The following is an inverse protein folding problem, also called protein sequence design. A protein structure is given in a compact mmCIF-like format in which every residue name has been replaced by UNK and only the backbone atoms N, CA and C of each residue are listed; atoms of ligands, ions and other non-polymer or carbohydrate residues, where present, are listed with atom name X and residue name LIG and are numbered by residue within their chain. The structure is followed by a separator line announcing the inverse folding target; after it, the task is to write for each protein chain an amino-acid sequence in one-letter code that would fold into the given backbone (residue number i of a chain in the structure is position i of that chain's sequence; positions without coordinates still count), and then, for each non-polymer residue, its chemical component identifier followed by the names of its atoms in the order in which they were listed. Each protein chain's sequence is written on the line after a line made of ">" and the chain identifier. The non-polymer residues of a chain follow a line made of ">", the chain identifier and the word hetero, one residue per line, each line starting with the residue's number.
data_IF_868966390138
#
_entry.id   IF_868966390138
#
_cell.length_a   1.000
_cell.length_b   1.000
_cell.length_c   1.000
_cell.angle_alpha   90.00
_cell.angle_beta   90.00
_cell.angle_gamma   90.00
#
_symmetry.space_group_name_H-M   'P 1'
#
loop_
_entity.id
_entity.type
_entity.pdbx_description
1 polymer ?
#
# COMPACT_ATOMS: atom_id res chain seq x y z
N UNK A 1 8.66 -2.29 24.99
CA UNK A 1 7.11 -2.88 25.12
C UNK A 1 6.74 -2.58 26.42
N UNK A 2 7.22 -2.73 27.57
CA UNK A 2 6.85 -2.48 28.80
C UNK A 2 6.04 -1.43 28.91
N UNK A 3 6.08 -0.16 28.59
CA UNK A 3 5.55 0.85 28.62
C UNK A 3 4.31 1.38 27.82
N UNK A 4 4.13 0.76 26.68
CA UNK A 4 2.99 1.11 25.63
C UNK A 4 1.85 -0.03 26.09
N UNK A 5 2.76 -1.28 26.84
CA UNK A 5 1.65 -2.28 27.18
C UNK A 5 1.11 -1.70 28.42
N UNK A 6 1.34 -1.08 29.33
CA UNK A 6 1.16 -0.62 30.89
C UNK A 6 -0.28 0.90 30.47
N UNK A 7 0.23 1.64 29.36
CA UNK A 7 -0.26 2.47 28.64
C UNK A 7 -1.62 2.17 28.10
N UNK A 8 -1.61 0.86 27.36
CA UNK A 8 -3.11 0.08 27.22
C UNK A 8 -3.91 0.21 28.07
N UNK A 9 -2.87 -0.97 29.16
CA UNK A 9 -3.81 -1.45 30.05
C UNK A 9 -4.48 -0.37 31.20
N UNK A 10 -3.84 1.18 31.09
CA UNK A 10 -4.93 1.58 31.76
C UNK A 10 -5.77 2.47 30.89
N UNK A 11 -5.66 3.06 29.87
CA UNK A 11 -6.26 3.51 28.64
C UNK A 11 -6.93 2.77 26.95
N UNK A 12 -7.30 1.45 27.37
CA UNK A 12 -7.83 0.44 26.77
C UNK A 12 -8.38 1.12 25.39
N UNK A 13 -8.94 1.84 25.30
CA UNK A 13 -9.79 3.32 24.31
C UNK A 13 -8.63 4.17 23.54
N UNK A 14 -7.82 3.94 23.72
CA UNK A 14 -6.95 5.01 23.13
C UNK A 14 -6.52 4.71 21.91
N UNK A 15 -6.91 5.37 20.98
CA UNK A 15 -6.86 5.16 19.68
C UNK A 15 -5.74 6.00 18.98
N UNK A 16 -5.12 6.20 19.46
CA UNK A 16 -3.93 7.28 19.07
C UNK A 16 -2.60 5.75 19.65
N UNK A 17 -2.89 5.75 20.63
CA UNK A 17 -1.79 4.40 21.34
C UNK A 17 -1.96 3.10 20.53
N UNK A 18 -3.26 2.96 20.17
CA UNK A 18 -3.35 1.34 19.43
C UNK A 18 -2.85 1.72 17.88
N UNK A 19 -2.63 2.76 17.46
CA UNK A 19 -1.92 2.75 16.51
C UNK A 19 -0.35 2.67 16.27
N UNK A 20 -0.12 3.19 17.70
CA UNK A 20 1.11 3.76 18.07
C UNK A 20 2.00 1.99 18.29
N UNK A 21 1.13 1.37 18.91
CA UNK A 21 1.77 0.27 18.93
C UNK A 21 2.01 -0.99 18.20
N UNK A 22 0.48 -0.37 17.05
CA UNK A 22 0.88 -1.67 15.71
C UNK A 22 2.17 -1.01 14.75
N UNK A 23 2.16 0.21 14.87
CA UNK A 23 3.24 1.22 14.34
C UNK A 23 4.66 0.00 14.42
N UNK A 24 4.57 0.04 15.78
CA UNK A 24 6.14 -0.32 16.84
C UNK A 24 5.92 -1.70 16.33
N UNK A 25 5.25 -3.01 16.49
CA UNK A 25 4.90 -4.02 16.37
C UNK A 25 5.48 -4.49 14.85
N UNK A 26 4.96 -3.61 13.87
CA UNK A 26 4.78 -3.56 12.33
C UNK A 26 6.88 -3.53 11.92
N UNK A 27 7.43 -2.51 13.20
CA UNK A 27 8.68 -2.58 12.89
C UNK A 27 9.85 -3.66 12.94
N UNK A 28 9.19 -4.33 14.38
CA UNK A 28 9.87 -5.42 15.35
C UNK A 28 9.53 -6.63 14.52
N UNK A 29 8.48 -6.89 14.16
CA UNK A 29 7.92 -8.25 13.25
C UNK A 29 6.75 -7.99 12.93
N UNK A 30 6.55 -7.60 11.24
CA UNK A 30 5.44 -7.74 10.75
C UNK A 30 4.28 -8.95 10.56
N UNK A 31 4.58 -9.84 11.23
CA UNK A 31 4.05 -11.43 11.36
C UNK A 31 3.16 -11.09 12.37
N UNK A 32 3.57 -10.70 13.53
CA UNK A 32 2.92 -10.54 14.64
C UNK A 32 1.16 -10.26 14.44
N UNK A 33 0.82 -11.59 15.22
CA UNK A 33 -0.94 -11.18 15.27
C UNK A 33 -1.42 -10.56 16.40
N UNK A 34 -0.85 -9.39 16.54
CA UNK A 34 -1.60 -8.22 17.78
C UNK A 34 -1.11 -6.91 16.55
N UNK A 35 -0.39 -7.25 15.83
CA UNK A 35 -0.75 -5.74 14.72
C UNK A 35 -2.59 -5.73 14.13
N UNK A 36 -2.96 -6.48 13.59
CA UNK A 36 -4.00 -6.47 13.00
C UNK A 36 -5.45 -5.93 14.13
N UNK A 37 -5.55 -6.79 15.37
CA UNK A 37 -6.39 -6.12 16.68
C UNK A 37 -6.03 -4.73 16.91
N UNK A 38 -5.21 -4.01 16.87
CA UNK A 38 -4.63 -3.10 17.33
C UNK A 38 -4.86 -1.40 15.76
N UNK A 39 -4.59 -2.16 14.91
CA UNK A 39 -4.72 -1.28 13.81
C UNK A 39 -6.14 -0.77 13.61
N UNK A 40 -7.06 -2.07 13.82
CA UNK A 40 -8.35 -2.02 14.02
C UNK A 40 -8.93 -0.83 15.24
N UNK A 41 -8.90 -1.02 16.31
CA UNK A 41 -9.20 -0.34 17.69
C UNK A 41 -8.63 0.98 17.47
N UNK A 42 -7.79 1.26 16.12
CA UNK A 42 -7.20 2.78 15.96
C UNK A 42 -8.24 4.19 15.45
N UNK A 43 -9.22 3.77 15.00
CA UNK A 43 -10.34 4.00 14.21
C UNK A 43 -11.81 3.70 14.36
N UNK A 44 -12.62 4.40 14.30
CA UNK A 44 -14.13 3.84 14.12
C UNK A 44 -14.61 4.15 13.38
N UNK A 45 -15.98 3.48 12.41
CA UNK A 45 -16.38 3.97 11.35
C UNK A 45 -16.65 5.45 11.34
N UNK A 46 -16.18 6.49 10.03
CA UNK A 46 -17.01 7.52 9.89
C UNK A 46 -16.19 8.50 10.26
N UNK A 47 -15.56 8.24 11.87
CA UNK A 47 -14.33 9.41 12.16
C UNK A 47 -13.36 9.73 11.09
N UNK A 48 -12.42 10.84 11.87
CA UNK A 48 -11.71 11.61 10.79
C UNK A 48 -10.10 10.87 10.82
N UNK A 49 -10.06 9.54 11.81
CA UNK A 49 -8.62 8.57 12.25
C UNK A 49 -8.04 8.13 10.03
N UNK A 50 -8.66 8.75 9.35
CA UNK A 50 -8.13 8.71 8.06
C UNK A 50 -6.40 7.87 7.83
N UNK A 51 -5.59 8.53 8.23
CA UNK A 51 -4.38 8.11 8.79
C UNK A 51 -4.41 6.14 9.34
N UNK A 52 -4.77 6.13 10.25
CA UNK A 52 -5.02 4.90 10.96
C UNK A 52 -5.51 3.95 9.84
N UNK A 53 -6.42 4.29 9.33
CA UNK A 53 -7.37 3.57 8.20
C UNK A 53 -6.04 3.20 6.95
N UNK A 54 -5.57 3.98 6.66
CA UNK A 54 -4.59 4.34 5.83
C UNK A 54 -3.38 3.23 5.86
N UNK A 55 -3.06 3.57 6.72
CA UNK A 55 -1.84 2.13 7.42
C UNK A 55 -2.67 0.93 7.29
N UNK A 56 -4.19 0.27 8.09
CA UNK A 56 -4.54 -0.78 8.16
C UNK A 56 -4.92 -1.15 6.77
N UNK A 57 -5.45 -0.56 5.39
CA UNK A 57 -5.41 -0.53 4.27
C UNK A 57 -3.89 -0.98 3.38
N UNK A 58 -2.96 -0.87 3.89
CA UNK A 58 -1.34 -1.13 3.47
C UNK A 58 -1.15 -2.44 4.12
N UNK A 59 -1.49 -2.28 5.59
CA UNK A 59 -1.45 -3.84 6.13
C UNK A 59 -2.29 -5.07 5.38
N UNK A 60 -3.27 -4.90 5.94
CA UNK A 60 -4.34 -6.02 4.61
C UNK A 60 -4.08 -6.44 3.20
N UNK A 61 -3.13 -5.35 2.55
CA UNK A 61 -2.41 -5.78 1.09
C UNK A 61 -1.53 -6.82 1.14
N UNK A 62 -0.70 -6.06 2.19
CA UNK A 62 0.13 -6.92 2.46
C UNK A 62 0.37 -8.04 3.00
N UNK A 63 -1.07 -8.61 3.55
CA UNK A 63 -1.47 -9.94 4.22
C UNK A 63 -2.29 -10.48 2.81
N UNK A 64 -2.39 -9.87 1.78
CA UNK A 64 -2.86 -10.46 0.86
C UNK A 64 -4.13 -9.88 0.71
N UNK A 65 -4.98 -9.27 1.62
CA UNK A 65 -6.59 -9.12 1.74
C UNK A 65 -6.57 -8.37 0.99
N UNK A 66 -6.62 -8.03 -0.29
CA UNK A 66 -6.65 -7.19 -1.48
C UNK A 66 -8.38 -6.16 -1.30
N UNK A 67 -9.33 -7.30 -1.19
CA UNK A 67 -10.71 -6.64 -1.12
C UNK A 67 -11.26 -5.79 0.07
N UNK A 68 -10.18 -6.17 1.44
CA UNK A 68 -10.59 -5.40 2.51
C UNK A 68 -10.01 -4.10 2.55
N UNK A 69 -8.69 -3.99 1.90
CA UNK A 69 -7.89 -2.71 1.59
C UNK A 69 -8.42 -2.32 1.12
N UNK A 70 -9.30 -2.60 0.06
CA UNK A 70 -10.02 -1.46 -0.67
C UNK A 70 -11.44 -0.92 -0.08
N UNK A 71 -11.78 -1.72 0.65
CA UNK A 71 -12.87 -0.82 1.28
C UNK A 71 -12.29 -0.27 1.86
N UNK A 72 -11.15 0.01 2.86
CA UNK A 72 -10.72 0.88 3.80
C UNK A 72 -10.17 2.57 2.94
N UNK A 73 -9.60 1.95 1.63
CA UNK A 73 -9.44 3.20 1.01
C UNK A 73 -10.21 3.73 0.19
N UNK A 74 -11.83 2.95 0.06
CA UNK A 74 -13.03 3.42 -0.41
C UNK A 74 -13.54 4.90 0.73
N UNK A 75 -13.49 4.21 1.76
CA UNK A 75 -13.83 5.25 2.58
C UNK A 75 -12.99 6.20 3.35
N UNK A 76 -11.52 5.93 2.96
CA UNK A 76 -10.42 7.59 3.06
C UNK A 76 -10.78 8.28 1.69
N UNK A 77 -11.19 7.85 0.50
CA UNK A 77 -11.43 8.59 -0.63
C UNK A 77 -12.60 9.49 -0.47
N UNK A 78 -13.90 8.69 -0.11
CA UNK A 78 -14.90 9.32 0.43
C UNK A 78 -14.99 10.73 1.70
N UNK A 79 -14.48 10.31 2.72
CA UNK A 79 -14.38 11.15 4.16
C UNK A 79 -13.10 12.02 3.89
N UNK A 80 -12.00 11.66 3.94
CA UNK A 80 -11.04 12.35 4.00
C UNK A 80 -10.48 14.21 3.33
N UNK A 81 -10.65 15.01 3.83
CA UNK A 81 -10.21 16.26 2.98
C UNK A 81 -9.46 16.35 1.75
N UNK A 82 -9.45 17.12 0.85
CA UNK A 82 -9.16 16.83 -0.49
C UNK A 82 -7.34 16.72 -0.89
N UNK A 83 -6.77 17.48 0.50
CA UNK A 83 -5.21 17.07 0.54
C UNK A 83 -4.90 16.38 1.45
N UNK A 84 -5.52 15.50 1.42
CA UNK A 84 -5.06 14.36 2.64
C UNK A 84 -4.65 13.13 2.04
N UNK A 85 -3.40 13.10 1.34
CA UNK A 85 -2.64 12.19 0.35
C UNK A 85 -3.29 11.82 -0.72
N UNK A 86 -2.85 13.50 -1.56
CA UNK A 86 -3.67 13.16 -3.01
C UNK A 86 -2.11 12.44 -3.75
N UNK A 87 -0.89 12.44 -3.79
CA UNK A 87 -0.05 11.91 -4.05
C UNK A 87 0.90 11.15 -3.32
N UNK A 88 1.21 10.04 -3.89
CA UNK A 88 2.31 8.89 -3.15
C UNK A 88 3.22 10.17 -2.10
N UNK A 89 3.98 10.13 -1.00
CA UNK A 89 4.63 10.36 -0.68
C UNK A 89 6.38 9.71 -1.17
N UNK A 90 6.91 10.58 -0.97
CA UNK A 90 8.05 10.55 -1.67
C UNK A 90 9.02 9.81 -0.60
N UNK A 91 8.59 9.75 0.55
CA UNK A 91 9.41 9.08 1.42
C UNK A 91 8.64 7.60 1.41
N UNK A 92 9.54 6.33 1.74
CA UNK A 92 8.74 5.22 1.81
C UNK A 92 8.40 4.95 3.39
N UNK A 93 6.62 5.29 3.71
CA UNK A 93 6.18 4.46 5.53
C UNK A 93 7.60 3.20 5.18
N UNK A 94 7.44 3.05 6.82
CA UNK A 94 8.12 2.02 7.12
C UNK A 94 7.21 0.37 6.72
N UNK A 95 5.77 0.91 6.04
CA UNK A 95 5.29 -0.50 5.79
C UNK A 95 5.41 -0.54 4.41
N UNK A 96 5.37 0.31 3.64
CA UNK A 96 5.84 0.44 1.98
C UNK A 96 7.33 -0.31 1.74
N UNK A 97 8.20 0.05 2.77
CA UNK A 97 9.52 -1.05 2.62
C UNK A 97 9.46 -2.26 2.29
N UNK A 98 8.31 -2.75 3.33
CA UNK A 98 8.13 -4.23 3.33
C UNK A 98 7.67 -4.61 2.35
N UNK A 99 6.62 -4.18 1.47
CA UNK A 99 6.10 -5.06 -0.06
C UNK A 99 7.54 -5.38 -0.37
N UNK A 100 7.57 -6.40 -1.40
CA UNK A 100 8.20 -6.95 -2.23
C UNK A 100 7.06 -6.48 -3.87
N UNK A 101 8.05 -6.26 -5.03
CA UNK A 101 7.45 -5.77 -5.88
C UNK A 101 6.31 -6.05 -6.16
N UNK A 102 5.23 -6.15 -7.01
CA UNK A 102 4.00 -6.55 -7.15
C UNK A 102 4.12 -7.07 -8.68
N UNK A 103 3.20 -8.26 -9.19
CA UNK A 103 2.87 -8.31 -10.49
C UNK A 103 1.78 -7.90 -10.65
N UNK A 104 1.65 -7.86 -12.23
CA UNK A 104 0.51 -7.40 -13.15
C UNK A 104 0.67 -7.43 -14.39
N UNK A 105 -0.33 -7.19 -15.24
CA UNK A 105 -0.07 -6.95 -16.62
C UNK A 105 -0.74 -5.77 -17.41
N UNK A 106 -0.48 -5.08 -18.14
CA UNK A 106 -0.51 -4.12 -18.63
C UNK A 106 -2.39 -3.88 -19.35
N UNK A 107 -3.24 -3.19 -18.38
CA UNK A 107 -4.80 -3.65 -19.21
C UNK A 107 -4.86 -2.26 -19.75
N UNK A 108 -4.69 -0.90 -19.69
CA UNK A 108 -4.71 -0.06 -20.48
C UNK A 108 -3.29 0.91 -20.81
N UNK A 109 -3.10 2.23 -21.68
CA UNK A 109 -2.23 2.45 -21.98
C UNK A 109 -2.87 3.68 -22.93
N UNK A 110 -2.12 4.86 -22.24
CA UNK A 110 -2.51 6.19 -22.03
C UNK A 110 -1.33 7.22 -22.64
N UNK A 111 -1.10 8.07 -23.49
CA UNK A 111 -0.13 9.30 -23.50
C UNK A 111 1.26 9.09 -22.22
N UNK A 112 0.27 9.39 -21.21
CA UNK A 112 1.10 9.88 -19.88
C UNK A 112 0.83 9.16 -18.36
N UNK A 113 -0.18 7.77 -18.97
CA UNK A 113 -0.70 7.13 -17.43
C UNK A 113 -1.10 5.63 -18.47
N UNK A 114 -0.81 4.73 -17.39
CA UNK A 114 -1.60 3.50 -17.29
C UNK A 114 -2.25 3.02 -16.59
N UNK A 115 -2.98 1.98 -16.42
CA UNK A 115 -3.36 1.00 -16.25
C UNK A 115 -3.41 -0.21 -15.85
N UNK A 116 -2.76 -0.93 -14.85
CA UNK A 116 -2.46 -2.56 -14.59
C UNK A 116 -3.48 -3.51 -13.78
N UNK A 117 -3.73 -4.34 -14.47
CA UNK A 117 -4.04 -5.55 -13.50
C UNK A 117 -2.79 -6.38 -12.95
N UNK A 118 -3.58 -6.58 -11.58
CA UNK A 118 -2.76 -7.23 -10.28
C UNK A 118 -3.26 -8.25 -10.07
N UNK A 119 -3.27 -9.58 -9.91
CA UNK A 119 -3.95 -10.55 -8.96
C UNK A 119 -4.13 -10.62 -7.70
N UNK A 120 -3.67 -9.53 -6.74
CA UNK A 120 -3.69 -9.49 -5.54
C UNK A 120 -4.20 -8.00 -5.45
N UNK A 121 -4.79 -7.55 -5.98
CA UNK A 121 -5.11 -5.99 -5.99
C UNK A 121 -6.79 -6.05 -6.91
N UNK A 122 -7.72 -5.57 -6.13
CA UNK A 122 -8.60 -6.34 -7.23
C UNK A 122 -9.51 -4.65 -8.38
N UNK A 123 -8.45 -3.54 -7.85
CA UNK A 123 -8.41 -2.58 -8.82
C UNK A 123 -7.64 -2.43 -9.85
N UNK A 124 -8.06 -1.40 -10.85
CA UNK A 124 -6.86 -1.20 -11.61
C UNK A 124 -5.77 -0.73 -10.87
N UNK A 125 -4.42 -0.57 -11.26
CA UNK A 125 -3.60 -0.21 -10.95
C UNK A 125 -3.05 1.07 -11.32
N UNK A 126 -2.90 2.29 -10.64
CA UNK A 126 -2.29 3.32 -11.68
C UNK A 126 -0.73 3.81 -11.71
N UNK A 127 -0.17 4.28 -12.74
CA UNK A 127 0.93 4.92 -12.81
C UNK A 127 1.16 5.73 -13.90
N UNK A 128 1.95 7.20 -13.46
CA UNK A 128 2.07 7.98 -14.45
C UNK A 128 3.45 7.84 -15.36
N UNK A 129 3.78 8.05 -16.16
CA UNK A 129 4.42 8.02 -17.21
C UNK A 129 6.11 8.51 -16.26
N UNK A 130 5.80 9.32 -15.56
CA UNK A 130 6.80 10.31 -14.58
C UNK A 130 7.26 9.21 -13.53
N UNK A 131 6.86 8.39 -13.30
CA UNK A 131 6.97 7.19 -12.29
C UNK A 131 7.70 5.78 -12.69
N UNK A 132 7.83 6.13 -13.79
CA UNK A 132 8.93 5.05 -14.94
C UNK A 132 9.83 5.59 -15.43
N UNK A 133 11.18 4.43 -15.67
CA UNK A 133 12.27 4.96 -16.47
C UNK A 133 11.22 5.00 -17.94
N UNK A 134 11.77 6.29 -18.76
CA UNK A 134 11.43 6.09 -20.07
C UNK A 134 11.36 5.51 -21.30
N UNK A 135 12.82 4.58 -20.98
CA UNK A 135 12.76 3.26 -22.07
C UNK A 135 11.51 2.55 -22.02
N UNK A 136 11.59 2.54 -20.40
CA UNK A 136 10.85 0.93 -20.09
C UNK A 136 9.12 1.21 -20.46
N UNK A 137 9.04 2.95 -20.49
CA UNK A 137 7.84 3.71 -20.78
C UNK A 137 7.56 3.02 -22.52
N UNK A 138 8.33 3.16 -23.37
CA UNK A 138 8.22 3.08 -24.53
C UNK A 138 7.83 1.82 -24.98
N UNK A 139 8.29 0.73 -24.23
CA UNK A 139 7.70 -0.36 -25.06
C UNK A 139 7.04 -0.89 -23.99
N UNK A 140 5.83 -0.35 -23.05
CA UNK A 140 4.92 -0.70 -22.61
C UNK A 140 3.68 -0.95 -23.59
N UNK A 141 3.75 -1.71 -23.91
CA UNK A 141 2.13 -2.67 -24.69
C UNK A 141 0.94 -3.34 -23.59
N UNK A 142 0.09 -3.48 -24.55
CA UNK A 142 -1.09 -3.84 -23.64
C UNK A 142 -0.98 -5.58 -23.37
N UNK A 143 -1.16 -5.78 -22.09
CA UNK A 143 -1.09 -7.49 -21.92
C UNK A 143 0.01 -7.61 -21.36
N UNK A 144 1.51 -7.00 -21.46
CA UNK A 144 2.31 -7.06 -20.75
C UNK A 144 2.49 -7.85 -19.52
N UNK A 145 3.29 -8.44 -19.13
CA UNK A 145 3.43 -8.64 -17.63
C UNK A 145 4.47 -7.44 -17.34
N UNK A 146 4.67 -7.74 -16.41
CA UNK A 146 5.30 -6.38 -15.47
C UNK A 146 5.40 -6.30 -14.29
N UNK A 147 5.94 -6.02 -13.31
CA UNK A 147 6.39 -5.58 -12.30
C UNK A 147 6.59 -4.14 -11.54
N UNK A 148 6.30 -3.52 -10.52
CA UNK A 148 6.27 -2.54 -9.93
C UNK A 148 6.07 -2.51 -8.34
N UNK A 149 6.97 -1.51 -8.03
CA UNK A 149 7.07 -0.86 -6.60
C UNK A 149 5.76 -0.01 -6.27
N UNK A 150 4.88 -1.43 -5.22
CA UNK A 150 3.59 -0.75 -4.62
C UNK A 150 4.11 0.38 -4.04
N UNK A 151 3.04 1.78 -4.34
CA UNK A 151 2.85 3.11 -3.61
C UNK A 151 1.50 3.44 -2.94
N UNK A 152 1.47 4.52 -2.28
CA UNK A 152 -0.08 4.36 -1.64
C UNK A 152 -0.57 5.72 -1.31
N UNK A 153 -1.48 6.22 -2.43
CA UNK A 153 -1.79 7.63 -2.25
C UNK A 153 -3.45 7.68 -1.02
N UNK A 154 -4.27 8.47 -0.75
CA UNK A 154 -5.76 8.64 -0.69
C UNK A 154 -6.18 7.45 -1.27
N UNK A 155 -6.45 7.22 -2.48
CA UNK A 155 -7.38 6.36 -3.45
C UNK A 155 -6.73 4.98 -3.25
N UNK A 156 -5.59 4.38 -2.85
CA UNK A 156 -5.10 3.27 -2.95
C UNK A 156 -3.86 2.81 -3.51
N UNK A 157 -3.57 1.59 -3.95
CA UNK A 157 -2.40 1.16 -4.74
C UNK A 157 -2.01 2.15 -5.98
N UNK A 158 -0.94 2.67 -6.15
CA UNK A 158 -0.39 2.97 -7.40
C UNK A 158 0.83 2.05 -7.85
N UNK A 159 1.15 2.41 -8.84
CA UNK A 159 2.26 1.44 -9.47
C UNK A 159 3.66 2.71 -10.16
N UNK A 160 4.98 2.11 -9.12
CA UNK A 160 6.14 2.91 -9.59
C UNK A 160 6.60 2.34 -9.99
N UNK A 161 7.96 2.51 -10.92
CA UNK A 161 9.40 1.93 -11.16
C UNK A 161 9.41 1.09 -12.50
N UNK A 162 8.19 0.84 -13.14
CA UNK A 162 7.57 -0.43 -13.92
C UNK A 162 8.62 -0.97 -14.19
N UNK A 163 8.53 -2.39 -14.08
CA UNK A 163 9.88 -3.37 -14.67
C UNK A 163 8.75 -4.23 -16.29
N UNK A 164 9.53 -4.10 -17.07
CA UNK A 164 8.92 -5.79 -17.89
C UNK A 164 9.21 -7.31 -17.51
N UNK A 165 8.58 -8.15 -17.57
CA UNK A 165 8.50 -9.46 -17.22
C UNK A 165 7.93 -9.36 -15.45
N UNK A 166 8.40 -10.61 -15.39
CA UNK A 166 8.45 -10.84 -13.62
C UNK A 166 10.01 -10.54 -12.62
N UNK A 167 10.04 -10.29 -11.65
CA UNK A 167 11.22 -10.17 -11.08
C UNK A 167 11.94 -11.21 -10.93
N UNK A 168 11.41 -12.20 -11.42
CA UNK A 168 12.44 -13.44 -11.25
C UNK A 168 13.29 -13.55 -12.63
N UNK A 169 12.56 -13.06 -13.65
CA UNK A 169 13.58 -13.11 -15.18
C UNK A 169 14.84 -12.20 -15.15
N UNK A 170 15.40 -11.46 -14.24
CA UNK A 170 16.54 -11.08 -14.20
C UNK A 170 17.78 -11.57 -13.63
N UNK A 171 17.31 -12.54 -12.72
CA UNK A 171 18.67 -13.90 -12.04
C UNK A 171 19.22 -14.78 -13.20
N UNK A 172 18.51 -14.24 -14.39
CA UNK A 172 19.15 -15.80 -15.55
C UNK A 172 19.80 -15.39 -16.45
N UNK A 173 20.88 -14.22 -16.26
CA UNK A 173 21.66 -13.64 -17.61
C UNK A 173 23.09 -12.89 -16.40
N UNK A 174 23.45 -14.13 -15.84
CA UNK A 174 25.03 -13.94 -15.87
C UNK A 174 25.62 -15.60 -15.60
N UNK A 175 25.85 -16.17 -17.03
CA UNK A 175 26.92 -17.25 -16.62
C UNK A 175 27.19 -17.52 -17.59
#
# INVERSE_FOLDING_TARGET
>A
MDLLTAAIEKNPDDRILHLTIAKHLIQEDIEDIRIEPHLSSSYTRGDVAFEARHVHAQFLLLRGRGPEAVQLFDQIDVGAPPDFRQRAQSGQSSLVKLFPRMIGTVARIESTYVFLKSPSYPRDVFSHSDHTDPRTWDILTFGVEVNFEPRFNRKGLLAFDIQIGREQDRKTTIS
#
